data_IF_048092417053
#
_entry.id   IF_048092417053
#
_cell.length_a   1.000
_cell.length_b   1.000
_cell.length_c   1.000
_cell.angle_alpha   90.00
_cell.angle_beta   90.00
_cell.angle_gamma   90.00
#
_symmetry.space_group_name_H-M   'P 1'
#
loop_
_entity.id
_entity.type
_entity.pdbx_description
1 polymer ?
#
# COMPACT_ATOMS: atom_id res chain seq x y z
N UNK A 1 14.69 -18.45 12.03
CA UNK A 1 13.05 -17.10 13.03
C UNK A 1 11.68 -18.13 12.41
N UNK A 2 10.55 -17.90 13.06
CA UNK A 2 9.33 -18.56 12.97
C UNK A 2 9.06 -17.95 11.63
N UNK A 3 8.07 -18.78 10.56
CA UNK A 3 7.84 -18.29 9.61
C UNK A 3 6.51 -16.73 10.09
N UNK A 4 6.91 -15.70 9.42
CA UNK A 4 5.83 -14.15 9.46
C UNK A 4 4.62 -14.65 8.76
N UNK A 5 3.68 -14.27 8.72
CA UNK A 5 2.34 -13.84 8.17
C UNK A 5 2.15 -12.29 7.47
N UNK A 6 3.06 -11.94 6.28
CA UNK A 6 2.61 -10.49 5.91
C UNK A 6 1.42 -10.73 4.82
N UNK A 7 0.31 -10.01 5.38
CA UNK A 7 -0.84 -9.68 4.08
C UNK A 7 -0.73 -8.05 3.52
N UNK A 8 -1.04 -8.16 2.21
CA UNK A 8 -1.59 -7.25 1.60
C UNK A 8 -2.62 -6.99 1.11
N UNK A 9 -2.76 -6.19 1.21
CA UNK A 9 -4.32 -5.56 1.24
C UNK A 9 -4.47 -4.55 0.03
N UNK A 10 -4.95 -5.01 -0.99
CA UNK A 10 -5.33 -4.41 -2.49
C UNK A 10 -3.93 -4.73 -3.21
N UNK A 11 -3.79 -6.32 -3.08
CA UNK A 11 -2.74 -7.16 -4.06
C UNK A 11 -2.91 -6.93 -5.47
N UNK A 12 -3.85 -6.24 -5.97
CA UNK A 12 -4.30 -6.21 -7.46
C UNK A 12 -3.79 -5.56 -8.32
N UNK A 13 -2.92 -4.28 -7.57
CA UNK A 13 -1.77 -3.44 -7.54
C UNK A 13 -1.00 -4.70 -8.08
N UNK A 14 -0.84 -5.13 -9.25
CA UNK A 14 0.08 -6.01 -10.18
C UNK A 14 1.89 -5.92 -9.56
N UNK A 15 2.04 -4.03 -10.23
CA UNK A 15 3.82 -3.75 -10.55
C UNK A 15 3.79 -3.91 -9.07
N UNK A 16 3.21 -3.09 -8.07
CA UNK A 16 3.47 -3.01 -6.40
C UNK A 16 3.74 -4.14 -5.87
N UNK A 17 2.41 -5.14 -5.84
CA UNK A 17 2.57 -6.28 -5.25
C UNK A 17 3.84 -6.99 -5.93
N UNK A 18 3.87 -7.31 -6.77
CA UNK A 18 5.36 -8.16 -7.23
C UNK A 18 6.90 -7.14 -7.13
N UNK A 19 6.53 -5.95 -6.72
CA UNK A 19 7.86 -5.69 -6.28
C UNK A 19 7.89 -6.27 -4.80
N UNK A 20 7.26 -6.05 -3.63
CA UNK A 20 7.46 -6.80 -2.89
C UNK A 20 7.13 -8.09 -2.82
N UNK A 21 7.31 -9.18 -3.65
CA UNK A 21 6.90 -10.11 -3.73
C UNK A 21 8.93 -10.34 -4.06
N UNK A 22 9.03 -9.38 -4.98
CA UNK A 22 10.27 -9.87 -5.25
C UNK A 22 11.62 -9.69 -4.56
N UNK A 23 11.53 -8.36 -3.29
CA UNK A 23 12.13 -8.24 -2.63
C UNK A 23 12.20 -9.18 -1.58
N UNK A 24 10.79 -10.03 -1.09
CA UNK A 24 10.83 -11.22 -0.15
C UNK A 24 11.32 -11.96 -0.60
N UNK A 25 11.66 -12.50 -2.18
CA UNK A 25 12.17 -13.45 -2.44
C UNK A 25 13.66 -13.41 -2.12
N UNK A 26 13.92 -12.44 -2.53
CA UNK A 26 15.94 -11.70 -2.05
C UNK A 26 16.02 -11.47 -0.49
N UNK A 27 15.02 -11.31 0.09
CA UNK A 27 15.57 -11.50 1.75
C UNK A 27 15.35 -12.29 2.46
N UNK A 28 16.74 -13.06 2.90
CA UNK A 28 16.80 -14.79 2.89
C UNK A 28 16.17 -14.84 4.78
N UNK A 29 16.14 -13.94 5.85
CA UNK A 29 15.57 -13.77 6.85
C UNK A 29 13.94 -13.62 7.08
N UNK A 30 13.58 -13.81 5.96
CA UNK A 30 12.21 -13.77 5.64
C UNK A 30 11.66 -15.05 4.81
N UNK A 31 12.25 -16.13 4.55
CA UNK A 31 12.35 -17.17 4.07
C UNK A 31 10.93 -18.14 4.99
N UNK A 32 10.32 -19.05 4.25
CA UNK A 32 9.61 -19.65 4.49
C UNK A 32 8.46 -18.82 4.86
N UNK A 33 8.34 -17.21 5.06
CA UNK A 33 7.13 -16.56 5.33
C UNK A 33 5.52 -17.06 4.47
N UNK A 34 4.14 -16.86 5.06
CA UNK A 34 3.45 -17.01 4.38
C UNK A 34 2.63 -15.37 4.17
N UNK A 35 2.57 -15.03 2.56
CA UNK A 35 2.09 -14.06 2.34
C UNK A 35 0.64 -14.07 1.13
N UNK A 36 -0.28 -13.26 2.23
CA UNK A 36 -1.53 -13.41 1.95
C UNK A 36 -1.84 -12.48 1.31
N UNK A 37 -2.43 -12.67 0.16
CA UNK A 37 -2.68 -11.50 -1.55
C UNK A 37 -4.37 -11.31 -0.95
N UNK A 38 -4.89 -10.01 -0.78
CA UNK A 38 -6.24 -9.58 -0.71
C UNK A 38 -6.36 -8.64 -1.34
N UNK A 39 -7.46 -9.01 -2.31
CA UNK A 39 -8.20 -8.07 -3.22
C UNK A 39 -9.69 -8.29 -3.30
N UNK A 40 -10.26 -7.27 -3.75
CA UNK A 40 -11.86 -7.67 -4.34
C UNK A 40 -12.34 -8.15 -5.41
N UNK A 41 -10.86 -7.51 -6.33
CA UNK A 41 -11.15 -8.18 -7.56
C UNK A 41 -10.42 -9.51 -7.91
N UNK A 42 -11.49 -10.57 -7.98
CA UNK A 42 -10.91 -11.53 -8.27
C UNK A 42 -10.06 -11.94 -9.20
N UNK A 43 -10.30 -11.30 -10.77
CA UNK A 43 -9.29 -11.19 -11.75
C UNK A 43 -8.15 -11.06 -11.63
N UNK A 44 -7.94 -9.74 -10.96
CA UNK A 44 -6.36 -9.11 -10.65
C UNK A 44 -5.55 -9.93 -9.65
N UNK A 45 -6.22 -10.22 -8.38
CA UNK A 45 -5.78 -11.10 -7.46
C UNK A 45 -5.14 -12.78 -8.02
N UNK A 46 -6.16 -13.42 -8.96
CA UNK A 46 -5.47 -14.31 -9.61
C UNK A 46 -4.36 -14.22 -10.76
N UNK A 47 -4.51 -12.97 -11.50
CA UNK A 47 -3.21 -12.83 -11.71
C UNK A 47 -1.60 -12.28 -11.01
N UNK A 48 -1.89 -11.49 -9.98
CA UNK A 48 -0.97 -11.44 -9.19
C UNK A 48 -0.61 -12.69 -8.17
N UNK A 49 -1.38 -13.22 -8.47
CA UNK A 49 -1.37 -14.69 -6.99
C UNK A 49 -0.04 -15.97 -8.21
N UNK A 50 -0.42 -16.03 -9.68
CA UNK A 50 0.48 -16.24 -10.53
C UNK A 50 1.74 -15.71 -11.07
N UNK A 51 2.09 -14.71 -11.06
CA UNK A 51 3.36 -14.13 -11.50
C UNK A 51 3.95 -14.29 -10.14
N UNK A 52 3.18 -13.48 -8.85
CA UNK A 52 4.33 -14.25 -7.90
C UNK A 52 4.33 -15.53 -7.16
N UNK A 53 3.90 -16.43 -7.74
CA UNK A 53 4.20 -18.09 -7.74
C UNK A 53 5.27 -18.21 -8.75
N UNK A 54 5.51 -17.70 -9.87
CA UNK A 54 6.53 -17.94 -10.72
C UNK A 54 7.92 -17.50 -10.18
N UNK A 55 7.51 -15.74 -10.32
CA UNK A 55 8.72 -15.18 -9.42
C UNK A 55 9.14 -16.02 -8.61
N UNK A 56 8.77 -16.64 -6.81
CA UNK A 56 8.79 -17.49 -6.37
C UNK A 56 9.60 -18.63 -6.96
N UNK A 57 9.06 -19.49 -8.06
CA UNK A 57 9.90 -20.16 -8.40
C UNK A 57 11.14 -20.14 -9.30
N UNK A 58 11.12 -19.24 -9.67
CA UNK A 58 12.50 -17.87 -10.19
C UNK A 58 13.37 -18.12 -9.93
N UNK A 59 13.56 -17.71 -8.45
CA UNK A 59 14.24 -17.13 -7.43
C UNK A 59 14.61 -18.12 -6.53
N UNK A 60 13.67 -19.37 -6.28
CA UNK A 60 14.17 -20.53 -6.00
C UNK A 60 13.59 -20.29 -4.31
N UNK A 61 12.74 -19.51 -3.82
CA UNK A 61 12.43 -18.62 -2.56
C UNK A 61 11.62 -19.90 -1.83
N UNK A 62 11.14 -19.89 -1.00
CA UNK A 62 10.41 -20.51 0.06
C UNK A 62 9.42 -19.87 0.35
N UNK A 63 8.74 -19.22 -0.53
CA UNK A 63 7.81 -18.58 -0.26
C UNK A 63 6.15 -18.99 0.03
N UNK A 64 5.31 -19.24 1.41
CA UNK A 64 4.37 -19.21 0.53
C UNK A 64 3.06 -18.59 0.22
N UNK A 65 1.99 -18.61 -0.65
CA UNK A 65 1.26 -17.84 -0.85
C UNK A 65 -0.28 -17.94 -0.62
N UNK A 66 -1.15 -17.19 -0.09
CA UNK A 66 -2.69 -17.30 0.40
C UNK A 66 -2.95 -16.22 -0.52
N UNK A 67 -4.83 -16.69 -0.93
CA UNK A 67 -5.02 -15.23 -1.59
C UNK A 67 -6.67 -15.37 -0.92
N UNK A 68 -7.42 -14.00 -0.81
CA UNK A 68 -8.97 -13.87 0.08
C UNK A 68 -9.38 -12.97 -0.28
N UNK A 69 -10.30 -12.91 -0.46
CA UNK A 69 -10.85 -11.63 -0.98
C UNK A 69 -12.17 -10.95 0.51
N UNK A 70 -11.51 -11.69 1.86
CA UNK A 70 -12.35 -11.70 2.64
C UNK A 70 -10.66 -10.66 3.31
N UNK A 71 -11.36 -9.40 4.05
CA UNK A 71 -10.43 -8.77 4.89
C UNK A 71 -9.78 -9.58 6.25
N UNK A 72 -11.14 -9.95 6.56
CA UNK A 72 -10.85 -10.34 8.07
C UNK A 72 -9.67 -11.70 8.19
N UNK A 73 -10.05 -12.24 7.10
CA UNK A 73 -9.19 -13.93 6.64
C UNK A 73 -7.74 -13.29 6.19
N UNK A 74 -7.40 -12.16 5.80
CA UNK A 74 -6.47 -11.54 5.47
C UNK A 74 -5.56 -11.05 6.60
N UNK A 75 -6.65 -9.97 7.45
CA UNK A 75 -5.35 -9.09 8.71
C UNK A 75 -5.53 -10.32 9.77
N UNK A 76 -6.30 -11.61 10.30
CA UNK A 76 -6.55 -12.21 11.05
C UNK A 76 -5.21 -12.59 11.95
N UNK A 77 -4.61 -12.90 12.69
CA UNK A 77 -3.11 -13.41 13.01
C UNK A 77 -1.44 -12.62 12.17
N UNK A 78 -1.83 -11.65 11.63
CA UNK A 78 -0.83 -11.42 10.53
C UNK A 78 0.31 -10.69 11.67
N UNK A 79 1.24 -10.63 11.05
CA UNK A 79 2.59 -10.31 12.09
C UNK A 79 2.90 -8.50 10.93
N UNK A 80 2.53 -8.33 9.59
CA UNK A 80 2.16 -7.05 8.64
C UNK A 80 1.13 -7.19 8.26
N UNK A 81 0.85 -5.98 7.86
CA UNK A 81 -0.11 -5.80 6.98
C UNK A 81 -0.08 -4.20 6.10
N UNK A 82 0.38 -4.73 4.91
CA UNK A 82 0.72 -3.73 4.01
C UNK A 82 -0.40 -3.56 3.37
N UNK A 83 -1.05 -2.15 3.24
CA UNK A 83 -2.33 -1.24 2.94
C UNK A 83 -1.60 -0.72 1.31
N UNK A 84 -2.15 -1.25 0.41
CA UNK A 84 -1.68 -0.52 -0.83
C UNK A 84 -3.47 -0.29 -1.88
N UNK A 85 -4.25 -0.80 -1.05
CA UNK A 85 -5.76 -0.10 -1.66
C UNK A 85 -6.51 0.65 -2.11
N UNK A 86 -6.88 1.08 -3.25
CA UNK A 86 -7.37 2.13 -2.97
C UNK A 86 -9.20 2.25 -3.71
N UNK A 87 -10.06 2.65 -2.36
CA UNK A 87 -11.43 2.23 -2.47
C UNK A 87 -12.11 2.71 -4.02
N UNK A 88 -12.31 2.42 -4.55
CA UNK A 88 -13.52 3.36 -5.83
C UNK A 88 -12.64 3.33 -6.78
N UNK A 89 -10.94 2.80 -6.50
CA UNK A 89 -10.12 3.14 -8.06
C UNK A 89 -9.93 4.43 -8.90
N UNK A 90 -9.31 4.04 -10.01
CA UNK A 90 -9.50 5.70 -10.54
C UNK A 90 -11.07 6.10 -11.27
N UNK A 91 -11.81 5.32 -11.39
CA UNK A 91 -13.14 5.58 -11.97
C UNK A 91 -13.82 6.61 -11.05
N UNK A 92 -13.63 5.96 -9.55
CA UNK A 92 -14.27 7.12 -8.39
C UNK A 92 -13.37 8.08 -8.76
N UNK A 93 -12.17 8.63 -8.68
CA UNK A 93 -11.49 9.74 -8.66
C UNK A 93 -11.64 10.59 -9.88
N UNK A 94 -11.77 10.19 -11.09
CA UNK A 94 -11.78 11.02 -12.45
C UNK A 94 -13.67 10.98 -12.44
N UNK A 95 -14.53 10.43 -12.06
CA UNK A 95 -15.71 10.88 -11.59
C UNK A 95 -16.12 12.07 -10.80
N UNK A 96 -15.56 12.18 -9.40
CA UNK A 96 -15.48 12.83 -9.01
C UNK A 96 -14.53 14.46 -9.14
N UNK A 97 -13.53 13.91 -10.12
CA UNK A 97 -12.99 15.05 -10.69
C UNK A 97 -13.51 15.58 -12.07
N UNK A 98 -14.45 14.97 -12.91
CA UNK A 98 -15.39 15.44 -13.77
C UNK A 98 -16.47 16.29 -12.97
N UNK A 99 -16.93 16.03 -11.97
CA UNK A 99 -18.13 16.89 -11.05
C UNK A 99 -17.28 17.84 -10.67
N UNK A 100 -16.30 18.20 -9.96
CA UNK A 100 -15.65 19.34 -9.92
C UNK A 100 -15.50 20.46 -10.76
N UNK A 101 -14.91 19.86 -12.07
CA UNK A 101 -14.74 21.05 -13.35
C UNK A 101 -16.23 21.35 -13.94
N UNK A 102 -16.80 20.88 -14.33
CA UNK A 102 -18.16 20.90 -14.29
C UNK A 102 -18.75 22.25 -13.74
N UNK A 103 -18.19 22.43 -12.07
CA UNK A 103 -18.32 23.25 -11.45
C UNK A 103 -17.75 24.57 -11.04
N UNK A 104 -16.38 24.81 -12.07
CA UNK A 104 -15.29 25.56 -12.01
C UNK A 104 -13.88 24.94 -11.10
N UNK A 105 -14.09 24.29 -10.83
CA UNK A 105 -12.76 23.58 -9.92
C UNK A 105 -11.99 22.45 -10.62
N UNK A 106 -10.68 23.73 -11.76
CA UNK A 106 -10.35 22.85 -12.31
C UNK A 106 -9.30 21.98 -11.24
N UNK A 107 -9.47 20.61 -12.34
CA UNK A 107 -8.32 19.27 -11.42
C UNK A 107 -9.44 18.93 -10.35
N UNK A 108 -10.52 19.34 -10.12
CA UNK A 108 -11.73 18.43 -9.18
C UNK A 108 -11.54 19.39 -7.38
N UNK A 109 -12.45 19.27 -6.74
CA UNK A 109 -12.34 19.86 -5.24
C UNK A 109 -11.34 19.39 -4.47
N UNK A 110 -10.78 18.15 -4.96
CA UNK A 110 -9.81 17.53 -3.89
C UNK A 110 -8.54 18.37 -4.43
N UNK A 111 -7.91 18.97 -5.75
CA UNK A 111 -6.89 19.51 -5.94
C UNK A 111 -7.06 20.82 -5.36
N UNK A 112 -5.73 21.11 -4.03
CA UNK A 112 -5.83 22.38 -3.40
C UNK A 112 -4.54 23.04 -3.21
N UNK A 113 -4.56 23.85 -3.20
CA UNK A 113 -2.98 24.44 -2.76
C UNK A 113 -2.08 23.65 -1.57
N UNK A 114 -0.61 23.36 -2.21
CA UNK A 114 -0.03 21.66 -1.62
C UNK A 114 -0.52 20.93 -2.30
N UNK A 115 -1.47 20.52 -2.64
CA UNK A 115 -2.07 19.32 -2.61
C UNK A 115 -2.42 19.08 -4.23
N UNK A 116 -1.77 19.00 -5.01
CA UNK A 116 -1.72 18.38 -6.26
C UNK A 116 -1.78 17.32 -6.98
N UNK A 117 -0.97 16.67 -6.28
CA UNK A 117 -1.04 15.18 -6.57
C UNK A 117 -2.45 14.31 -7.09
N UNK A 118 -2.78 14.01 -8.11
CA UNK A 118 -4.19 13.46 -8.60
C UNK A 118 -4.66 12.70 -8.18
N UNK A 119 -3.86 11.53 -7.64
CA UNK A 119 -4.60 10.61 -6.64
C UNK A 119 -4.55 10.80 -5.18
N UNK A 120 -4.53 12.06 -4.44
CA UNK A 120 -4.04 12.15 -3.24
C UNK A 120 -5.36 12.75 -2.98
N UNK A 121 -6.45 12.56 -2.74
CA UNK A 121 -7.58 13.13 -2.56
C UNK A 121 -8.11 12.79 -0.78
N UNK A 122 -8.64 14.16 -0.07
CA UNK A 122 -8.36 14.19 0.79
C UNK A 122 -10.18 14.68 1.30
N UNK A 123 -11.09 14.93 1.06
CA UNK A 123 -12.27 15.43 1.21
C UNK A 123 -13.18 14.68 0.68
N UNK A 124 -13.36 14.30 -0.57
CA UNK A 124 -14.37 13.10 -1.78
C UNK A 124 -14.26 11.94 -1.18
N UNK A 125 -12.73 11.32 -0.55
CA UNK A 125 -12.43 10.08 -0.74
C UNK A 125 -13.05 9.59 1.02
N UNK A 126 -14.04 10.07 0.88
CA UNK A 126 -14.59 9.15 2.62
C UNK A 126 -14.68 7.64 2.92
N UNK A 127 -14.93 6.87 1.96
CA UNK A 127 -14.96 5.56 1.85
C UNK A 127 -13.42 4.89 1.99
N UNK A 128 -12.07 5.78 1.78
CA UNK A 128 -11.01 5.54 2.09
C UNK A 128 -10.44 5.70 3.08
N UNK A 129 -11.11 6.57 3.90
CA UNK A 129 -10.76 6.67 5.13
C UNK A 129 -11.35 5.73 6.49
N UNK A 130 -12.39 5.40 5.73
CA UNK A 130 -13.60 4.52 6.51
C UNK A 130 -12.61 3.13 6.77
N UNK A 131 -12.04 2.77 4.95
CA UNK A 131 -11.55 1.53 4.78
C UNK A 131 -10.18 1.63 5.43
N UNK A 132 -9.39 2.75 6.02
CA UNK A 132 -8.60 2.86 6.78
C UNK A 132 -8.61 2.40 8.34
N UNK A 133 -9.64 2.97 8.94
CA UNK A 133 -9.54 2.86 10.31
C UNK A 133 -10.81 1.22 10.04
N UNK A 134 -11.33 0.60 9.30
CA UNK A 134 -11.73 -0.36 9.49
C UNK A 134 -10.61 -1.62 9.51
N UNK A 135 -9.86 -1.83 8.54
CA UNK A 135 -8.67 -2.02 9.15
C UNK A 135 -7.88 -1.80 10.38
N UNK A 136 -7.65 -0.44 10.64
CA UNK A 136 -6.99 -0.77 11.85
C UNK A 136 -7.49 -1.00 13.12
N UNK A 137 -9.13 -1.14 13.20
CA UNK A 137 -10.02 -1.57 13.99
C UNK A 137 -9.65 -2.93 14.39
N UNK A 138 -9.82 -3.83 12.87
CA UNK A 138 -9.67 -5.03 12.68
C UNK A 138 -8.56 -5.66 13.48
N UNK A 139 -7.20 -4.93 13.12
CA UNK A 139 -6.04 -5.17 13.47
C UNK A 139 -6.24 -5.35 15.10
N UNK A 140 -6.81 -4.23 15.99
CA UNK A 140 -6.94 -3.97 17.34
C UNK A 140 -7.48 -5.33 17.98
N UNK A 141 -8.26 -6.15 17.12
CA UNK A 141 -9.07 -7.33 17.70
C UNK A 141 -8.67 -8.38 17.10
N UNK A 142 -7.66 -8.65 16.30
CA UNK A 142 -7.16 -9.83 15.48
C UNK A 142 -6.01 -9.83 15.34
N UNK A 143 -5.39 -9.07 15.26
CA UNK A 143 -3.48 -8.88 15.35
C UNK A 143 -3.40 -7.46 15.50
N UNK A 144 -3.04 -7.68 17.17
CA UNK A 144 -2.78 -6.48 17.91
C UNK A 144 -1.20 -6.10 17.77
N UNK A 145 -0.68 -7.62 17.83
CA UNK A 145 0.88 -7.07 17.67
C UNK A 145 1.27 -7.27 16.00
N UNK A 146 0.70 -6.83 15.20
CA UNK A 146 0.72 -7.03 13.87
C UNK A 146 1.46 -5.00 13.39
N UNK A 147 1.97 -4.55 12.47
CA UNK A 147 2.44 -3.84 12.25
C UNK A 147 1.94 -3.12 10.57
N UNK A 148 0.78 -2.25 10.80
CA UNK A 148 0.70 -1.82 9.29
C UNK A 148 1.25 -0.45 8.63
N UNK A 149 1.77 -0.82 7.26
CA UNK A 149 2.27 -0.27 6.78
C UNK A 149 1.68 0.36 5.74
N UNK A 150 1.33 1.39 6.30
CA UNK A 150 0.27 2.15 4.86
C UNK A 150 0.96 3.15 3.76
N UNK A 151 0.90 2.30 2.36
CA UNK A 151 1.45 2.80 1.14
C UNK A 151 0.18 3.85 0.18
N UNK A 152 -1.10 3.09 0.78
CA UNK A 152 -2.44 3.45 -0.03
C UNK A 152 -2.47 5.33 0.17
N UNK A 153 -2.54 5.87 -0.77
CA UNK A 153 -2.99 7.38 -0.39
C UNK A 153 -4.42 7.93 0.13
N UNK A 154 -4.08 8.58 0.49
CA UNK A 154 -3.24 9.65 1.21
C UNK A 154 -2.63 9.38 2.38
N UNK A 155 -1.29 8.65 2.24
CA UNK A 155 -0.43 8.08 3.45
C UNK A 155 -0.51 9.33 4.43
N UNK A 156 -0.67 10.77 4.38
CA UNK A 156 -0.27 11.44 5.23
C UNK A 156 -1.35 11.66 6.41
N UNK A 157 -3.02 12.26 5.64
CA UNK A 157 -3.96 12.28 6.37
C UNK A 157 -4.08 11.19 6.83
N UNK A 158 -4.08 10.26 6.06
CA UNK A 158 -4.40 8.55 6.97
C UNK A 158 -3.69 7.96 7.87
N UNK A 159 -2.11 8.29 7.89
CA UNK A 159 -1.24 7.84 9.03
C UNK A 159 -1.76 8.83 10.12
N UNK A 160 -2.02 9.98 10.19
CA UNK A 160 -2.34 10.80 11.20
C UNK A 160 -3.58 10.26 11.65
N UNK A 161 -4.54 10.14 10.88
CA UNK A 161 -5.93 9.30 11.02
C UNK A 161 -5.68 8.68 11.94
N UNK A 162 -5.26 7.50 11.41
CA UNK A 162 -5.27 5.69 12.55
C UNK A 162 -3.81 5.96 13.31
N UNK A 163 -3.11 6.90 13.48
CA UNK A 163 -2.17 7.16 15.23
C UNK A 163 -3.18 7.86 16.19
N UNK A 164 -3.89 8.56 15.28
CA UNK A 164 -5.13 9.40 16.57
C UNK A 164 -5.87 8.94 16.98
N UNK A 165 -6.54 7.96 16.66
CA UNK A 165 -7.82 7.38 16.74
C UNK A 165 -7.22 5.96 17.72
N UNK A 166 -6.11 4.87 17.11
CA UNK A 166 -6.68 4.16 17.07
C UNK A 166 -4.90 3.29 17.86
N UNK A 167 -4.58 1.93 18.43
CA UNK A 167 -3.62 2.15 19.61
C UNK A 167 -2.87 0.95 18.64
N UNK A 168 -2.56 0.75 17.56
CA UNK A 168 -1.68 0.19 16.57
C UNK A 168 -0.28 0.63 16.53
N UNK A 169 0.51 -0.70 16.12
CA UNK A 169 2.05 0.07 15.53
C UNK A 169 1.69 0.19 13.71
N UNK A 170 2.19 1.30 13.55
CA UNK A 170 2.37 1.59 12.15
C UNK A 170 2.84 3.04 11.31
N UNK A 171 2.98 2.77 10.58
CA UNK A 171 4.40 3.67 9.76
C UNK A 171 3.33 4.01 7.87
N UNK A 172 3.35 5.24 7.70
CA UNK A 172 3.38 5.42 6.05
C UNK A 172 4.56 5.62 5.53
N UNK A 173 4.22 4.86 4.45
CA UNK A 173 5.52 4.71 3.25
C UNK A 173 5.29 5.34 2.22
N UNK A 174 6.08 5.94 1.45
CA UNK A 174 6.13 6.75 0.22
C UNK A 174 8.14 6.49 -0.45
N UNK A 175 7.59 7.11 -2.13
CA UNK A 175 9.18 6.68 -2.32
C UNK A 175 9.58 8.29 -2.89
N UNK A 176 8.95 9.79 -2.22
CA UNK A 176 9.19 11.12 -3.26
C UNK A 176 10.59 10.87 -2.77
N UNK A 177 11.16 11.00 -1.75
CA UNK A 177 12.46 10.92 -1.42
C UNK A 177 13.98 10.87 -2.29
N UNK A 178 13.24 9.69 -3.48
CA UNK A 178 14.39 9.41 -4.21
C UNK A 178 14.78 10.31 -5.32
N UNK A 179 14.18 10.94 -4.85
CA UNK A 179 14.52 12.74 -6.44
C UNK A 179 15.82 13.44 -5.94
N UNK A 180 16.54 12.95 -4.82
CA UNK A 180 17.72 13.41 -4.34
C UNK A 180 18.53 13.35 -5.33
N UNK A 181 18.41 11.57 -5.68
CA UNK A 181 19.58 11.09 -6.53
C UNK A 181 19.43 11.96 -8.24
N UNK A 182 18.43 12.24 -8.16
CA UNK A 182 17.96 13.14 -9.60
C UNK A 182 18.92 14.43 -9.43
N UNK A 183 18.35 15.43 -8.50
CA UNK A 183 19.27 16.42 -8.07
C UNK A 183 20.78 16.32 -8.09
N UNK A 184 21.58 15.17 -6.85
CA UNK A 184 22.79 15.44 -6.88
C UNK A 184 23.28 14.65 -8.55
N UNK A 185 22.90 14.22 -9.31
CA UNK A 185 23.10 13.51 -10.71
C UNK A 185 23.21 14.88 -11.70
N UNK A 186 22.06 15.36 -11.58
CA UNK A 186 22.31 16.93 -12.56
C UNK A 186 22.84 18.05 -11.70
N UNK A 187 23.53 17.77 -10.50
CA UNK A 187 24.41 18.73 -10.06
C UNK A 187 25.92 18.59 -10.56
N UNK A 188 26.39 17.24 -10.96
CA UNK A 188 27.04 16.60 -11.04
C UNK A 188 28.20 15.90 -9.95
N UNK A 189 27.49 15.51 -8.94
CA UNK A 189 28.03 14.92 -7.31
C UNK A 189 27.49 13.23 -7.66
N UNK A 190 27.91 12.67 -7.13
CA UNK A 190 27.37 11.00 -6.56
C UNK A 190 27.16 10.83 -5.14
N UNK A 191 25.75 10.07 -5.06
CA UNK A 191 25.35 10.00 -3.58
C UNK A 191 26.00 10.08 -2.21
N UNK A 192 27.58 9.51 -2.26
CA UNK A 192 28.16 8.95 -1.76
C UNK A 192 29.03 10.37 -0.87
N UNK A 193 29.03 11.36 -2.26
CA UNK A 193 29.67 13.32 -1.93
C UNK A 193 28.31 13.91 -1.20
N UNK A 194 27.51 13.39 -0.93
CA UNK A 194 26.02 14.42 -0.40
C UNK A 194 25.92 13.91 1.49
N UNK A 195 26.06 15.24 1.96
CA UNK A 195 25.09 14.57 3.36
C UNK A 195 24.19 15.21 3.58
N UNK A 196 22.65 14.61 3.42
CA UNK A 196 21.27 14.63 3.31
C UNK A 196 20.50 13.86 3.98
#
# INVERSE_FOLDING_TARGET
MNPLTISIIGAGSAVFSLQLVSDLCKTPCLSKSVVRLMDIDTNRLEGVQFLATKLRNEFGAELAFEKTTDLEEAVCGADFVINTALVGGHPFLEKVRGIGEKHGYYRGIDAQEFNMVSDYYTLSNWNQYAYFLKIARLMEDTAPDAWLLLAANPVFEGTTLISRERKIKMVGFCHGHYDVENVARCAGYGMNDIDW
#
